data_IF_414546463520
#
_entry.id   IF_414546463520
#
_cell.length_a   1.000
_cell.length_b   1.000
_cell.length_c   1.000
_cell.angle_alpha   90.00
_cell.angle_beta   90.00
_cell.angle_gamma   90.00
#
_symmetry.space_group_name_H-M   'P 1'
#
loop_
_entity.id
_entity.type
_entity.pdbx_description
1 polymer ?
#
# COMPACT_ATOMS: atom_id res chain seq x y z
N UNK A 1 11.87 -24.47 31.52
CA UNK A 1 12.07 -24.77 30.39
C UNK A 1 12.92 -25.83 30.55
N UNK A 2 14.37 -25.13 30.54
CA UNK A 2 15.89 -26.16 30.32
C UNK A 2 15.74 -27.46 31.01
N UNK A 3 15.17 -27.53 32.34
CA UNK A 3 15.18 -28.51 33.48
C UNK A 3 14.25 -29.92 32.79
N UNK A 4 13.44 -29.39 32.02
CA UNK A 4 12.03 -30.46 31.67
C UNK A 4 12.80 -30.94 30.11
N UNK A 5 13.58 -30.03 29.21
CA UNK A 5 14.03 -31.15 28.02
C UNK A 5 14.88 -32.04 27.69
N UNK A 6 15.50 -31.87 29.18
CA UNK A 6 16.54 -33.56 29.49
C UNK A 6 14.75 -34.73 29.34
N UNK A 7 14.02 -34.31 29.86
CA UNK A 7 12.76 -35.59 29.93
C UNK A 7 12.12 -35.65 28.30
N UNK A 8 12.12 -34.80 27.79
CA UNK A 8 11.40 -34.79 26.54
C UNK A 8 12.07 -35.67 25.28
N UNK A 9 13.39 -35.31 25.47
CA UNK A 9 14.32 -36.20 24.39
C UNK A 9 14.42 -37.43 24.20
N UNK A 10 14.12 -38.32 25.56
CA UNK A 10 13.40 -39.67 24.28
C UNK A 10 12.11 -39.65 23.92
N UNK A 11 11.05 -39.32 23.57
CA UNK A 11 9.61 -38.87 23.66
C UNK A 11 9.62 -38.44 22.18
N UNK A 12 10.79 -38.19 21.48
CA UNK A 12 10.67 -37.13 20.28
C UNK A 12 11.17 -38.39 19.44
N UNK A 13 10.43 -38.42 18.29
CA UNK A 13 10.28 -39.54 17.29
C UNK A 13 11.41 -39.17 15.86
N UNK A 14 11.31 -38.07 16.04
CA UNK A 14 12.23 -37.67 14.87
C UNK A 14 13.54 -37.73 15.61
N UNK A 15 14.20 -38.64 14.49
CA UNK A 15 16.09 -38.37 14.73
C UNK A 15 16.63 -37.41 14.84
N UNK A 16 16.32 -36.36 13.53
CA UNK A 16 17.33 -35.33 13.63
C UNK A 16 16.75 -34.40 14.65
N UNK A 17 15.75 -33.95 14.74
CA UNK A 17 15.11 -33.10 16.33
C UNK A 17 15.57 -33.88 17.25
N UNK A 18 15.91 -35.08 17.68
CA UNK A 18 16.45 -35.69 18.94
C UNK A 18 17.74 -35.65 19.33
N UNK A 19 18.02 -35.67 18.01
CA UNK A 19 19.66 -35.48 17.74
C UNK A 19 20.54 -33.47 18.47
N UNK A 20 19.65 -32.77 17.72
CA UNK A 20 19.51 -31.65 18.14
C UNK A 20 19.67 -30.81 19.67
N UNK A 21 18.49 -31.82 20.04
CA UNK A 21 18.11 -32.08 21.76
C UNK A 21 18.92 -32.64 22.52
N UNK A 22 19.97 -33.63 22.35
CA UNK A 22 21.06 -33.95 22.59
C UNK A 22 22.43 -33.67 22.49
N UNK A 23 22.44 -32.75 21.34
CA UNK A 23 23.79 -32.05 21.38
C UNK A 23 23.26 -31.13 22.28
N UNK A 24 22.12 -30.14 22.18
CA UNK A 24 22.34 -28.88 23.00
C UNK A 24 22.34 -29.78 24.36
N UNK A 25 21.57 -30.48 25.03
CA UNK A 25 21.56 -30.76 26.36
C UNK A 25 23.58 -31.32 26.77
N UNK A 26 23.79 -31.87 26.15
CA UNK A 26 25.18 -32.45 26.12
C UNK A 26 26.17 -30.93 26.36
N UNK A 27 25.78 -29.71 25.37
CA UNK A 27 26.84 -28.22 25.76
C UNK A 27 26.56 -27.36 26.79
N UNK A 28 25.41 -27.80 27.11
CA UNK A 28 24.30 -27.21 28.14
C UNK A 28 24.55 -27.74 29.74
N UNK A 29 24.52 -29.11 29.88
CA UNK A 29 25.00 -30.01 30.74
C UNK A 29 26.04 -29.93 31.48
N UNK A 30 26.76 -29.66 33.02
CA UNK A 30 28.34 -29.36 33.25
C UNK A 30 28.93 -30.30 32.83
N UNK A 31 29.79 -29.85 32.14
CA UNK A 31 31.42 -30.74 31.84
C UNK A 31 32.31 -30.32 32.85
N UNK A 32 33.10 -30.87 33.52
CA UNK A 32 33.77 -31.30 34.84
C UNK A 32 34.47 -29.86 35.43
N UNK A 33 34.66 -28.79 34.60
CA UNK A 33 35.29 -27.66 34.56
C UNK A 33 34.32 -26.12 34.96
N UNK A 34 33.36 -25.86 33.84
CA UNK A 34 32.84 -24.77 34.36
C UNK A 34 31.00 -24.89 33.65
N UNK A 35 30.68 -24.26 34.41
CA UNK A 35 28.97 -24.10 34.63
C UNK A 35 29.00 -23.04 34.06
N UNK A 36 27.65 -23.06 33.01
CA UNK A 36 27.15 -22.10 32.08
C UNK A 36 26.50 -21.25 32.92
N UNK A 37 26.62 -19.60 32.74
CA UNK A 37 25.29 -19.10 33.36
C UNK A 37 24.27 -19.52 33.16
N UNK A 38 23.02 -19.06 33.75
CA UNK A 38 21.70 -18.88 33.45
C UNK A 38 21.41 -18.28 31.95
N UNK A 39 21.85 -16.83 31.86
CA UNK A 39 22.17 -16.27 30.68
C UNK A 39 22.36 -16.62 29.29
N UNK A 40 23.82 -17.62 29.14
CA UNK A 40 24.23 -18.72 28.22
C UNK A 40 23.42 -19.50 28.22
N UNK A 41 22.91 -19.95 29.05
CA UNK A 41 21.72 -21.55 29.23
C UNK A 41 20.26 -20.95 28.48
N UNK A 42 20.13 -20.18 28.69
CA UNK A 42 19.18 -18.92 28.00
C UNK A 42 18.90 -18.94 26.46
N UNK A 43 20.15 -17.99 26.54
CA UNK A 43 20.64 -17.82 25.15
C UNK A 43 20.43 -19.11 24.17
N UNK A 44 21.31 -20.31 24.48
CA UNK A 44 21.37 -21.75 23.45
C UNK A 44 20.03 -22.15 23.32
N UNK A 45 19.01 -22.30 24.69
CA UNK A 45 17.85 -22.65 24.65
C UNK A 45 16.91 -22.20 23.40
N UNK A 46 17.37 -20.40 23.83
CA UNK A 46 16.52 -19.66 22.44
C UNK A 46 16.71 -19.92 21.29
N UNK A 47 18.27 -20.06 20.99
CA UNK A 47 18.99 -20.44 19.21
C UNK A 47 18.57 -22.24 19.32
N UNK A 48 18.22 -23.02 19.99
CA UNK A 48 17.59 -24.27 19.73
C UNK A 48 16.38 -23.87 19.62
N UNK A 49 15.15 -23.61 19.73
CA UNK A 49 14.03 -23.23 19.78
C UNK A 49 13.83 -22.45 18.41
N UNK A 50 14.48 -21.53 17.81
CA UNK A 50 14.31 -20.71 17.18
C UNK A 50 14.49 -21.86 15.41
N UNK A 51 15.80 -22.79 15.87
CA UNK A 51 16.19 -23.31 14.51
C UNK A 51 15.52 -24.79 14.08
N UNK A 52 14.56 -24.98 15.71
CA UNK A 52 14.13 -26.21 15.71
C UNK A 52 12.07 -26.14 16.55
N UNK A 53 11.73 -24.98 16.02
CA UNK A 53 10.37 -24.74 16.72
C UNK A 53 9.53 -25.98 16.86
N UNK A 54 9.03 -27.49 16.36
CA UNK A 54 8.83 -28.24 16.89
C UNK A 54 8.95 -28.77 18.01
N UNK A 55 9.99 -28.27 19.14
CA UNK A 55 10.24 -28.40 20.10
C UNK A 55 9.33 -28.23 20.84
N UNK A 56 8.69 -27.32 20.59
CA UNK A 56 7.50 -26.59 21.72
C UNK A 56 6.38 -27.23 21.99
N UNK A 57 5.85 -28.14 20.81
CA UNK A 57 5.01 -29.04 20.52
C UNK A 57 5.21 -30.28 21.26
N UNK A 58 5.92 -30.65 21.19
CA UNK A 58 6.59 -31.94 22.20
C UNK A 58 6.58 -31.36 23.63
N UNK A 59 6.88 -30.03 23.64
CA UNK A 59 7.01 -29.50 25.10
C UNK A 59 5.72 -29.83 25.70
N UNK A 60 4.69 -29.05 25.15
CA UNK A 60 3.76 -28.95 25.34
C UNK A 60 2.68 -30.07 25.60
N UNK A 61 2.97 -31.26 25.04
CA UNK A 61 2.15 -32.63 24.58
C UNK A 61 2.84 -33.87 25.97
N UNK A 62 4.31 -33.35 26.08
CA UNK A 62 4.85 -33.80 27.40
C UNK A 62 4.64 -33.53 28.49
N UNK A 63 4.11 -31.86 28.53
CA UNK A 63 3.42 -31.34 30.15
C UNK A 63 1.92 -31.74 30.04
N UNK A 64 1.22 -32.10 28.86
CA UNK A 64 -0.45 -31.99 28.94
C UNK A 64 -0.41 -33.53 29.32
N UNK A 65 0.34 -34.73 28.59
CA UNK A 65 0.38 -36.13 29.19
C UNK A 65 1.20 -36.71 30.91
N UNK A 66 1.69 -35.47 31.50
CA UNK A 66 2.17 -35.43 33.23
C UNK A 66 1.35 -34.49 33.68
N UNK A 67 -0.14 -34.70 33.96
CA UNK A 67 -1.19 -33.99 34.30
C UNK A 67 -1.06 -34.10 35.74
N UNK A 68 -1.35 -32.88 35.79
CA UNK A 68 -1.96 -31.87 37.03
C UNK A 68 -1.19 -30.64 37.85
N UNK A 69 0.30 -30.73 37.47
CA UNK A 69 0.88 -29.40 37.75
C UNK A 69 0.86 -28.70 36.97
N UNK A 70 0.84 -29.02 35.62
CA UNK A 70 1.47 -28.86 34.58
C UNK A 70 0.29 -27.43 33.95
N UNK A 71 -0.61 -28.14 34.27
CA UNK A 71 -1.69 -27.02 33.45
C UNK A 71 -1.65 -25.51 33.79
N UNK A 72 -1.24 -25.29 35.10
CA UNK A 72 -1.38 -23.97 35.74
C UNK A 72 -0.75 -23.03 35.00
N UNK A 73 0.59 -23.87 35.65
CA UNK A 73 2.62 -23.29 34.74
C UNK A 73 2.49 -23.11 33.52
N UNK A 74 1.86 -23.75 32.86
CA UNK A 74 1.67 -23.66 31.29
C UNK A 74 1.21 -22.82 30.13
N UNK A 75 -0.58 -22.39 30.93
CA UNK A 75 -0.65 -21.89 30.92
C UNK A 75 -0.27 -20.09 30.92
N UNK A 76 0.40 -20.24 32.20
CA UNK A 76 1.23 -18.58 32.84
C UNK A 76 2.17 -19.01 31.92
N UNK A 77 3.32 -19.34 31.70
CA UNK A 77 4.27 -19.35 30.36
C UNK A 77 3.78 -18.69 28.77
N UNK A 78 2.71 -19.83 29.04
CA UNK A 78 2.25 -19.27 27.15
C UNK A 78 1.87 -17.55 27.07
N UNK A 79 1.35 -17.23 28.73
CA UNK A 79 0.61 -16.59 28.33
C UNK A 79 1.59 -15.01 28.73
N UNK A 80 2.52 -16.02 29.51
CA UNK A 80 3.82 -14.47 29.72
C UNK A 80 4.64 -14.41 28.11
N UNK A 81 5.13 -15.52 27.50
CA UNK A 81 5.15 -15.66 25.83
C UNK A 81 4.51 -15.03 24.92
N UNK A 82 3.16 -14.95 25.12
CA UNK A 82 1.99 -14.43 24.24
C UNK A 82 2.38 -12.64 24.68
N UNK A 83 2.40 -12.50 25.74
CA UNK A 83 2.80 -11.19 26.14
C UNK A 83 4.28 -10.03 25.72
N UNK A 84 5.42 -11.19 25.64
CA UNK A 84 6.54 -10.64 25.52
C UNK A 84 6.25 -10.88 23.95
N UNK A 85 6.02 -10.97 23.36
CA UNK A 85 5.84 -11.37 21.69
C UNK A 85 5.20 -10.03 21.33
N UNK A 86 4.38 -9.92 22.00
CA UNK A 86 2.99 -8.54 21.45
C UNK A 86 3.92 -7.56 22.24
N UNK A 87 4.26 -7.50 22.84
CA UNK A 87 5.77 -6.14 23.44
C UNK A 87 6.88 -6.22 22.40
N UNK A 88 7.00 -7.34 21.69
CA UNK A 88 8.24 -6.71 20.96
C UNK A 88 7.91 -6.89 19.23
N UNK A 89 6.46 -7.07 18.96
CA UNK A 89 6.19 -6.66 17.81
C UNK A 89 5.61 -5.18 17.92
N UNK A 90 5.14 -4.79 18.70
CA UNK A 90 4.48 -3.28 18.82
C UNK A 90 5.55 -2.42 19.08
N UNK A 91 6.71 -2.53 19.77
CA UNK A 91 8.11 -2.05 19.62
C UNK A 91 8.56 -2.19 18.07
N UNK A 92 8.99 -3.14 17.94
CA UNK A 92 8.83 -3.34 15.98
C UNK A 92 8.60 -2.28 14.93
N UNK A 93 7.10 -2.18 15.01
CA UNK A 93 6.29 -1.68 14.71
C UNK A 93 6.57 0.18 14.80
N UNK A 94 6.37 0.15 16.13
CA UNK A 94 6.75 1.47 16.20
C UNK A 94 7.82 1.79 16.02
N UNK A 95 8.84 0.74 15.76
CA UNK A 95 10.17 1.25 15.08
C UNK A 95 10.52 1.47 13.58
N UNK A 96 9.82 0.46 13.01
CA UNK A 96 9.44 1.04 11.72
C UNK A 96 8.46 1.96 11.39
N UNK A 97 7.75 2.23 12.01
CA UNK A 97 6.78 3.53 12.16
C UNK A 97 7.39 4.81 12.55
N UNK A 98 8.81 4.90 13.06
CA UNK A 98 9.11 6.09 13.95
C UNK A 98 10.68 6.18 12.77
N UNK A 99 11.34 5.03 12.81
CA UNK A 99 12.86 5.21 12.03
C UNK A 99 12.56 5.09 10.34
N UNK A 100 12.01 4.29 9.89
CA UNK A 100 12.21 3.90 8.30
C UNK A 100 11.17 4.44 7.78
N UNK A 101 10.01 5.59 8.03
CA UNK A 101 9.26 5.75 7.05
C UNK A 101 8.37 4.77 6.75
N UNK A 102 8.41 3.32 7.15
CA UNK A 102 7.57 2.36 6.07
C UNK A 102 6.20 2.36 6.35
N UNK A 103 5.94 3.07 7.41
CA UNK A 103 4.31 3.62 7.35
C UNK A 103 4.21 4.47 7.23
N UNK A 104 5.18 5.50 7.36
CA UNK A 104 5.00 7.09 6.55
C UNK A 104 3.71 7.07 5.36
N UNK A 105 2.84 7.04 5.84
CA UNK A 105 1.59 7.04 4.72
C UNK A 105 1.94 8.06 3.44
N UNK A 106 2.42 8.11 2.23
CA UNK A 106 2.58 8.58 1.21
C UNK A 106 0.87 8.82 1.26
N UNK A 107 0.40 10.19 1.31
CA UNK A 107 -0.96 10.81 1.88
C UNK A 107 -2.24 9.44 1.12
N UNK A 108 -3.18 10.11 1.46
CA UNK A 108 -4.83 9.54 0.80
C UNK A 108 -4.65 9.41 -0.45
N UNK A 109 -5.54 8.24 -0.94
CA UNK A 109 -5.80 7.90 -2.27
C UNK A 109 -5.80 9.46 -3.36
N UNK A 110 -6.68 10.21 -2.87
CA UNK A 110 -7.04 11.72 -3.55
C UNK A 110 -5.15 12.49 -3.52
N UNK A 111 -4.41 12.77 -2.59
CA UNK A 111 -3.49 13.41 -2.62
C UNK A 111 -2.80 12.97 -3.28
N UNK A 112 -2.67 11.57 -3.67
CA UNK A 112 -1.11 11.20 -4.60
C UNK A 112 -1.77 11.22 -6.33
N UNK A 113 -3.29 11.18 -6.07
CA UNK A 113 -3.45 10.75 -7.27
C UNK A 113 -3.75 12.30 -7.73
N UNK A 114 -4.43 13.67 -7.44
CA UNK A 114 -4.03 14.93 -7.61
C UNK A 114 -2.65 15.01 -7.86
N UNK A 115 -1.85 14.67 -6.83
CA UNK A 115 -0.46 15.13 -6.76
C UNK A 115 0.25 14.21 -8.65
N UNK A 116 -0.35 13.22 -9.09
CA UNK A 116 0.11 12.71 -10.23
C UNK A 116 -0.77 13.48 -11.42
N UNK A 117 -1.77 14.16 -11.04
CA UNK A 117 -2.49 14.66 -12.05
C UNK A 117 -1.65 15.92 -12.34
N UNK A 118 -1.37 16.72 -11.55
CA UNK A 118 -0.54 17.84 -11.53
C UNK A 118 0.86 17.71 -11.84
N UNK A 119 1.35 16.81 -11.88
CA UNK A 119 2.62 16.58 -12.13
C UNK A 119 2.11 15.93 -13.55
N UNK A 120 1.25 15.66 -14.54
CA UNK A 120 0.83 15.43 -15.97
C UNK A 120 0.39 16.96 -16.28
N UNK A 121 -0.53 17.59 -16.12
CA UNK A 121 -0.45 19.35 -16.93
C UNK A 121 0.67 19.76 -16.12
N UNK A 122 1.90 19.86 -15.52
CA UNK A 122 3.41 20.70 -15.43
C UNK A 122 4.33 20.02 -16.74
N UNK A 123 3.93 18.71 -16.77
CA UNK A 123 4.62 17.73 -17.98
C UNK A 123 4.06 18.83 -19.42
N UNK A 124 2.61 18.36 -19.45
CA UNK A 124 1.80 18.72 -21.12
C UNK A 124 1.71 20.55 -21.14
N UNK A 125 1.85 21.59 -19.79
CA UNK A 125 1.74 22.40 -20.39
C UNK A 125 3.23 23.20 -20.03
N UNK A 126 4.44 23.02 -19.70
CA UNK A 126 5.61 23.61 -19.30
C UNK A 126 6.73 22.59 -19.53
N UNK A 127 6.49 21.38 -20.06
CA UNK A 127 7.91 20.71 -20.67
C UNK A 127 7.58 19.98 -21.71
N UNK A 128 6.82 20.67 -22.93
CA UNK A 128 6.29 20.54 -24.36
C UNK A 128 5.69 19.01 -24.20
N UNK A 129 4.83 18.52 -23.66
CA UNK A 129 4.23 17.23 -23.18
C UNK A 129 3.54 17.66 -24.00
N UNK A 130 2.74 18.82 -24.74
CA UNK A 130 1.25 18.56 -25.41
C UNK A 130 1.77 18.11 -26.77
N UNK A 131 2.85 18.32 -27.16
CA UNK A 131 3.11 17.55 -28.56
C UNK A 131 2.78 16.53 -28.93
N UNK A 132 2.89 15.20 -27.94
CA UNK A 132 2.27 14.30 -28.14
C UNK A 132 1.13 14.40 -28.30
N UNK A 133 0.49 15.09 -28.13
CA UNK A 133 -1.40 14.90 -28.42
C UNK A 133 -1.52 15.88 -29.83
N UNK A 134 -0.56 15.57 -30.29
CA UNK A 134 -0.71 16.20 -32.01
C UNK A 134 -0.29 15.31 -32.60
N UNK A 135 -1.39 14.51 -33.70
CA UNK A 135 -0.81 13.77 -34.95
C UNK A 135 -1.05 14.32 -36.44
N UNK A 136 -0.02 14.40 -36.64
CA UNK A 136 0.46 15.62 -38.29
C UNK A 136 -0.47 17.27 -37.99
N UNK A 137 -0.12 17.66 -37.10
CA UNK A 137 -0.10 19.09 -36.44
C UNK A 137 -1.95 19.28 -35.85
N UNK A 138 -2.66 17.73 -35.84
CA UNK A 138 -4.18 18.20 -35.57
C UNK A 138 -3.98 17.07 -34.00
N UNK A 139 -5.11 17.77 -33.26
CA UNK A 139 -5.16 17.25 -31.83
C UNK A 139 -5.74 15.92 -31.92
N UNK A 140 -5.33 15.18 -30.94
CA UNK A 140 -6.10 13.49 -30.35
C UNK A 140 -7.30 13.81 -30.72
N UNK A 141 -8.09 12.90 -30.83
CA UNK A 141 -9.79 13.02 -30.73
C UNK A 141 -9.81 11.60 -29.99
N UNK A 142 -9.16 11.08 -29.23
CA UNK A 142 -9.25 9.59 -27.62
C UNK A 142 -8.61 10.32 -26.75
N UNK A 143 -9.38 10.19 -25.96
CA UNK A 143 -9.66 10.40 -24.29
C UNK A 143 -8.20 9.41 -24.12
N UNK A 144 -8.43 8.02 -24.77
CA UNK A 144 -7.71 6.97 -24.09
C UNK A 144 -5.82 7.39 -24.41
N UNK A 145 -5.77 7.88 -25.27
CA UNK A 145 -4.48 8.52 -25.31
C UNK A 145 -3.85 9.59 -24.14
N UNK A 146 -4.84 10.45 -23.68
CA UNK A 146 -4.50 10.79 -22.21
C UNK A 146 -4.85 10.08 -20.91
N UNK A 147 -4.81 8.88 -21.53
CA UNK A 147 -5.30 7.86 -20.15
C UNK A 147 -4.04 7.30 -20.34
N UNK A 148 -3.20 6.60 -21.52
CA UNK A 148 -2.06 6.33 -21.85
C UNK A 148 -0.59 6.83 -20.71
N UNK A 149 -0.97 8.20 -21.05
CA UNK A 149 -0.19 9.25 -20.82
C UNK A 149 0.03 8.98 -19.03
N UNK A 150 -1.33 9.25 -18.79
CA UNK A 150 -1.31 9.02 -17.15
C UNK A 150 -1.46 7.94 -16.59
N UNK A 151 -1.23 7.04 -17.14
CA UNK A 151 -0.55 5.86 -16.51
C UNK A 151 0.99 5.68 -16.44
N UNK A 152 1.58 6.10 -16.98
CA UNK A 152 3.08 6.33 -17.47
C UNK A 152 3.71 7.33 -15.84
N UNK A 153 2.34 8.23 -15.71
CA UNK A 153 3.21 8.72 -14.40
C UNK A 153 3.13 7.55 -13.12
N UNK A 154 2.21 6.72 -12.98
CA UNK A 154 2.13 6.10 -11.71
C UNK A 154 3.13 4.65 -11.92
N UNK A 155 4.75 5.45 -12.40
CA UNK A 155 5.44 4.15 -12.04
C UNK A 155 5.72 4.17 -10.60
N UNK A 156 6.46 3.65 -10.11
CA UNK A 156 6.57 3.26 -8.24
C UNK A 156 5.70 3.45 -7.47
N UNK A 157 4.58 3.41 -7.10
CA UNK A 157 3.74 3.63 -6.11
C UNK A 157 3.28 2.58 -5.21
N UNK A 158 2.96 3.28 -4.06
CA UNK A 158 2.43 2.07 -3.11
C UNK A 158 0.71 1.63 -3.20
N UNK A 159 0.08 2.75 -3.93
CA UNK A 159 -1.42 2.47 -4.34
C UNK A 159 -1.57 1.44 -5.17
N UNK A 160 -2.83 0.75 -5.18
CA UNK A 160 -3.41 -0.30 -6.72
C UNK A 160 -3.85 1.39 -7.81
N UNK A 161 -3.33 0.96 -8.59
CA UNK A 161 -4.36 1.81 -9.37
C UNK A 161 -4.65 1.46 -10.78
N UNK A 162 -6.23 0.86 -11.09
CA UNK A 162 -6.74 0.50 -11.49
C UNK A 162 -7.41 0.97 -12.61
N UNK A 163 -7.35 0.36 -13.74
CA UNK A 163 -8.01 1.27 -15.46
C UNK A 163 -9.75 -0.16 -15.52
N UNK A 164 -10.25 1.27 -16.18
CA UNK A 164 -11.93 0.71 -16.49
C UNK A 164 -12.70 -0.11 -15.36
N UNK A 165 -12.53 0.00 -14.21
CA UNK A 165 -12.79 0.02 -13.35
C UNK A 165 -14.61 0.02 -13.54
N UNK A 166 -15.29 -1.29 -13.46
CA UNK A 166 -16.78 -1.17 -13.99
C UNK A 166 -17.55 -1.21 -12.38
N UNK A 167 -17.36 -0.13 -12.07
CA UNK A 167 -18.83 0.17 -10.43
C UNK A 167 -20.23 0.21 -10.20
N UNK A 168 -21.10 -0.47 -11.70
CA UNK A 168 -21.76 -1.13 -11.52
C UNK A 168 -22.63 0.28 -12.49
N UNK A 169 -21.90 1.26 -12.75
CA UNK A 169 -22.72 2.26 -13.39
C UNK A 169 -21.65 2.76 -14.40
N UNK A 170 -20.72 1.85 -15.04
CA UNK A 170 -20.46 2.29 -15.92
C UNK A 170 -18.40 2.36 -15.59
N UNK A 171 -17.89 2.13 -16.66
CA UNK A 171 -16.32 2.13 -16.35
C UNK A 171 -16.15 3.71 -16.22
N UNK A 172 -15.15 3.57 -14.83
CA UNK A 172 -14.34 4.59 -14.67
C UNK A 172 -13.30 4.51 -15.14
N UNK A 173 -12.58 5.53 -15.33
CA UNK A 173 -11.07 5.37 -16.49
C UNK A 173 -10.00 4.46 -15.35
N UNK A 174 -9.90 5.38 -14.41
CA UNK A 174 -9.13 4.76 -13.34
C UNK A 174 -9.47 5.29 -11.87
N UNK A 175 -9.47 4.07 -11.03
CA UNK A 175 -9.30 3.97 -9.27
C UNK A 175 -8.25 3.64 -8.85
N UNK A 176 -7.89 4.80 -8.32
CA UNK A 176 -6.51 4.60 -6.83
C UNK A 176 -7.02 4.25 -5.64
N UNK A 177 -6.56 3.57 -4.98
CA UNK A 177 -7.19 2.58 -4.06
C UNK A 177 -5.62 2.73 -3.26
N UNK A 178 -5.85 2.47 -1.65
CA UNK A 178 -4.73 1.56 -0.72
C UNK A 178 -5.68 1.46 0.57
N UNK A 179 -5.72 -0.18 0.73
CA UNK A 179 -6.80 -0.85 1.32
C UNK A 179 -8.52 -0.75 0.90
N UNK A 180 -9.00 -1.22 1.69
CA UNK A 180 -10.50 -1.01 1.63
C UNK A 180 -11.49 0.43 1.10
N UNK A 181 -10.99 1.18 2.29
CA UNK A 181 -11.30 2.40 2.78
C UNK A 181 -11.13 3.37 1.74
N UNK A 182 -9.82 3.21 1.27
CA UNK A 182 -9.23 4.50 0.79
C UNK A 182 -9.22 4.74 -0.79
N UNK A 183 -10.37 4.89 -1.46
CA UNK A 183 -10.25 4.96 -3.04
C UNK A 183 -10.83 6.40 -3.82
N UNK A 184 -9.60 6.75 -4.86
CA UNK A 184 -10.02 7.78 -5.32
C UNK A 184 -10.41 7.98 -7.28
N UNK A 185 -11.31 8.13 -7.92
CA UNK A 185 -11.54 7.94 -9.04
C UNK A 185 -10.67 9.15 -10.03
N UNK A 186 -10.47 8.54 -10.73
CA UNK A 186 -9.90 9.69 -11.90
C UNK A 186 -10.33 9.76 -13.17
N UNK A 187 -11.13 10.73 -13.87
CA UNK A 187 -11.70 10.18 -15.15
C UNK A 187 -10.98 11.62 -15.90
N UNK A 188 -10.90 11.37 -17.33
CA UNK A 188 -10.28 12.07 -18.48
C UNK A 188 -11.49 12.45 -19.51
N UNK A 189 -11.38 13.68 -19.57
CA UNK A 189 -12.34 13.88 -21.00
C UNK A 189 -11.39 14.96 -21.78
N UNK A 190 -11.98 15.16 -23.08
CA UNK A 190 -11.73 15.92 -24.09
C UNK A 190 -12.48 17.73 -23.99
N UNK A 191 -11.79 18.46 -23.71
CA UNK A 191 -13.40 20.24 -24.37
C UNK A 191 -13.71 19.75 -25.53
N UNK A 192 -13.30 18.92 -26.42
CA UNK A 192 -14.03 18.79 -27.45
C UNK A 192 -15.11 17.98 -27.59
N UNK A 193 -15.30 16.89 -26.19
CA UNK A 193 -16.35 16.25 -26.32
C UNK A 193 -18.16 16.89 -26.10
N UNK A 194 -18.67 16.30 -27.19
CA UNK A 194 -20.02 17.23 -27.27
C UNK A 194 -20.52 16.63 -26.28
N UNK A 195 -20.70 15.56 -25.38
CA UNK A 195 -21.35 14.91 -24.04
C UNK A 195 -21.03 15.57 -22.67
N UNK A 196 -19.96 16.30 -23.34
CA UNK A 196 -19.24 16.93 -21.52
C UNK A 196 -20.01 17.63 -20.68
N UNK A 197 -20.66 18.70 -20.95
CA UNK A 197 -22.00 18.89 -19.95
C UNK A 197 -23.05 17.96 -19.31
N UNK A 198 -23.13 17.27 -20.01
CA UNK A 198 -24.25 16.15 -19.39
C UNK A 198 -23.29 14.93 -18.17
N UNK A 199 -21.83 14.84 -18.96
CA UNK A 199 -21.08 14.19 -18.42
C UNK A 199 -20.97 14.60 -16.97
N UNK A 200 -20.16 15.74 -16.86
CA UNK A 200 -20.09 16.67 -15.78
C UNK A 200 -21.37 16.80 -14.94
N UNK A 201 -22.82 16.89 -15.32
CA UNK A 201 -23.66 17.09 -14.32
C UNK A 201 -24.18 15.85 -13.78
N UNK A 202 -24.18 14.73 -14.68
CA UNK A 202 -24.43 13.38 -13.80
C UNK A 202 -23.74 12.86 -13.05
N UNK A 203 -22.46 13.06 -13.28
CA UNK A 203 -21.42 12.51 -11.96
C UNK A 203 -21.48 13.00 -10.92
N UNK A 204 -21.43 14.61 -10.78
CA UNK A 204 -21.81 14.87 -9.32
C UNK A 204 -22.50 14.38 -8.42
N UNK A 205 -23.80 13.90 -9.01
CA UNK A 205 -24.84 12.43 -8.13
C UNK A 205 -24.69 11.58 -8.44
N UNK A 206 -24.29 11.02 -8.69
CA UNK A 206 -23.94 9.58 -9.31
C UNK A 206 -22.22 9.29 -8.46
N UNK A 207 -21.63 9.96 -8.41
CA UNK A 207 -20.24 9.67 -7.72
C UNK A 207 -20.47 9.49 -6.09
N UNK A 208 -21.58 10.27 -5.55
CA UNK A 208 -21.61 10.34 -4.09
C UNK A 208 -22.43 9.47 -3.30
N UNK A 209 -23.15 8.69 -4.52
CA UNK A 209 -24.15 7.39 -4.09
C UNK A 209 -23.81 6.70 -4.28
N UNK A 210 -22.88 5.81 -4.81
CA UNK A 210 -22.44 4.74 -5.53
C UNK A 210 -21.64 3.89 -4.86
N UNK A 211 -20.12 4.61 -4.65
CA UNK A 211 -18.94 4.58 -4.06
C UNK A 211 -18.56 4.04 -2.85
N UNK A 212 -19.32 4.67 -1.69
CA UNK A 212 -18.74 4.61 -0.23
C UNK A 212 -17.52 5.86 -0.20
N UNK A 213 -16.83 6.20 -1.60
CA UNK A 213 -15.84 7.79 -2.12
C UNK A 213 -16.48 8.54 -2.35
N UNK A 214 -16.48 9.39 -1.48
CA UNK A 214 -16.35 10.97 -1.83
C UNK A 214 -16.05 11.58 -2.51
N UNK A 215 -14.68 11.05 -3.44
CA UNK A 215 -13.56 11.54 -3.84
C UNK A 215 -13.30 10.90 -5.38
N UNK A 216 -13.36 12.16 -6.28
CA UNK A 216 -13.36 12.01 -7.65
C UNK A 216 -12.89 13.38 -8.33
N UNK A 217 -11.46 12.75 -9.03
CA UNK A 217 -10.73 14.52 -9.86
C UNK A 217 -11.49 13.70 -11.15
N UNK A 218 -11.54 15.47 -11.94
CA UNK A 218 -11.84 15.00 -13.02
C UNK A 218 -10.93 16.11 -13.37
N UNK A 219 -10.11 15.66 -14.69
CA UNK A 219 -9.50 15.93 -15.53
C UNK A 219 -10.01 16.14 -17.23
N UNK A 220 -9.66 18.20 -17.70
CA UNK A 220 -10.50 18.11 -19.22
C UNK A 220 -9.11 18.26 -19.82
N UNK A 221 -8.79 18.06 -20.85
CA UNK A 221 -7.92 18.68 -21.64
C UNK A 221 -8.22 19.70 -22.98
N UNK A 222 -7.97 20.63 -23.25
CA UNK A 222 -8.44 21.33 -23.72
C UNK A 222 -6.90 21.81 -25.30
N UNK A 223 -7.51 22.29 -26.57
CA UNK A 223 -6.18 22.46 -27.65
C UNK A 223 -6.68 23.98 -27.72
N UNK A 224 -7.60 24.31 -27.52
CA UNK A 224 -7.80 25.60 -27.82
C UNK A 224 -8.91 26.85 -27.10
N UNK A 225 -8.28 27.93 -27.46
CA UNK A 225 -9.35 29.14 -26.41
C UNK A 225 -10.07 28.47 -26.30
N UNK A 226 -11.49 28.80 -27.53
CA UNK A 226 -12.58 28.42 -27.80
C UNK A 226 -13.37 27.51 -27.23
N UNK A 227 -12.19 26.09 -26.47
CA UNK A 227 -13.16 25.07 -26.37
C UNK A 227 -12.55 25.46 -24.46
N UNK A 228 -11.47 26.16 -23.92
CA UNK A 228 -11.08 26.43 -22.89
C UNK A 228 -12.35 27.11 -22.45
N UNK A 229 -12.74 28.38 -23.15
CA UNK A 229 -13.84 29.24 -22.99
C UNK A 229 -14.77 28.32 -22.21
N UNK A 230 -15.68 27.70 -23.78
CA UNK A 230 -16.70 26.36 -23.53
C UNK A 230 -16.71 26.20 -21.96
N UNK A 231 -15.72 24.96 -21.72
CA UNK A 231 -15.27 24.72 -20.55
C UNK A 231 -15.74 25.27 -19.06
N UNK A 232 -15.42 26.48 -19.15
CA UNK A 232 -15.36 27.26 -18.32
C UNK A 232 -16.91 28.06 -17.74
N UNK A 233 -17.73 28.05 -19.32
CA UNK A 233 -18.87 28.38 -19.54
C UNK A 233 -19.80 27.14 -18.60
N UNK A 234 -19.66 25.73 -19.31
CA UNK A 234 -19.78 24.70 -19.00
C UNK A 234 -19.82 24.37 -16.94
N UNK A 235 -18.65 24.88 -16.58
CA UNK A 235 -18.59 24.65 -15.16
C UNK A 235 -19.30 25.98 -14.61
N UNK A 236 -19.30 26.89 -15.10
CA UNK A 236 -20.38 28.04 -14.39
C UNK A 236 -21.55 27.54 -14.35
N UNK A 237 -22.28 27.31 -15.46
CA UNK A 237 -23.56 26.47 -15.54
C UNK A 237 -24.06 25.87 -14.33
N UNK A 238 -23.04 24.79 -14.10
CA UNK A 238 -22.71 23.88 -12.75
C UNK A 238 -22.96 23.59 -12.08
N UNK A 239 -22.51 25.13 -11.69
CA UNK A 239 -22.12 25.72 -10.47
C UNK A 239 -20.30 24.75 -9.91
N UNK A 240 -19.94 24.64 -10.62
CA UNK A 240 -18.07 23.99 -10.25
C UNK A 240 -16.72 24.60 -10.66
N UNK A 241 -17.39 25.66 -10.73
CA UNK A 241 -16.13 26.84 -10.81
C UNK A 241 -15.37 27.05 -9.53
N UNK A 242 -14.10 26.62 -10.09
CA UNK A 242 -12.98 26.80 -8.61
C UNK A 242 -13.11 25.79 -7.64
N UNK A 243 -13.70 24.58 -8.27
CA UNK A 243 -13.86 23.18 -7.79
C UNK A 243 -12.38 22.85 -8.22
N UNK A 244 -11.39 22.06 -6.49
CA UNK A 244 -9.98 21.56 -6.74
C UNK A 244 -10.13 20.27 -7.25
N UNK A 245 -11.11 19.90 -7.19
CA UNK A 245 -11.52 18.36 -7.86
C UNK A 245 -11.66 18.35 -9.41
N UNK A 246 -11.36 19.72 -10.29
CA UNK A 246 -11.66 20.01 -11.50
C UNK A 246 -10.55 19.98 -11.92
N UNK A 247 -9.37 19.69 -12.61
CA UNK A 247 -8.31 20.15 -13.65
C UNK A 247 -8.49 20.23 -14.58
N UNK A 248 -8.20 21.71 -15.21
CA UNK A 248 -8.27 22.20 -16.60
C UNK A 248 -6.65 21.89 -17.20
N UNK A 249 -6.05 21.04 -18.21
CA UNK A 249 -4.83 21.31 -18.63
C UNK A 249 -4.84 21.74 -19.99
N UNK A 250 -3.82 22.95 -20.14
CA UNK A 250 -3.77 23.71 -21.31
C UNK A 250 -3.00 22.90 -22.47
N UNK A 251 -3.32 21.98 -23.42
CA UNK A 251 -3.05 21.45 -24.41
C UNK A 251 -2.80 22.22 -26.11
N UNK A 252 -2.85 23.72 -25.80
CA UNK A 252 -2.36 24.38 -27.17
C UNK A 252 -1.43 24.31 -27.72
N UNK A 253 -1.02 24.34 -28.80
CA UNK A 253 0.02 24.66 -29.51
C UNK A 253 0.91 25.65 -29.70
N UNK A 254 0.24 26.77 -28.92
CA UNK A 254 0.70 28.16 -29.15
C UNK A 254 1.22 28.87 -27.44
N UNK A 255 2.30 27.37 -27.25
CA UNK A 255 3.31 28.18 -26.33
C UNK A 255 4.26 29.03 -26.51
N UNK A 256 4.23 30.19 -25.66
CA UNK A 256 5.98 31.07 -26.19
C UNK A 256 7.51 30.07 -25.68
N UNK A 257 7.82 30.28 -26.85
CA UNK A 257 8.94 29.10 -26.61
C UNK A 257 10.14 30.05 -25.76
N UNK A 258 10.61 29.52 -25.05
CA UNK A 258 11.82 30.64 -23.46
C UNK A 258 12.89 30.73 -24.91
N UNK A 259 13.09 30.42 -26.21
CA UNK A 259 14.38 31.25 -27.04
C UNK A 259 13.31 32.30 -27.74
N UNK A 260 12.15 32.87 -27.01
CA UNK A 260 11.58 33.91 -27.96
C UNK A 260 11.09 34.99 -26.81
N UNK A 261 11.47 35.15 -26.03
CA UNK A 261 11.72 35.78 -24.81
C UNK A 261 12.98 36.98 -24.95
N UNK A 262 13.03 37.67 -25.64
CA UNK A 262 13.69 38.72 -25.92
C UNK A 262 13.62 40.16 -25.59
#
# INVERSE_FOLDING_TARGET
MIGNLKNIAPSVEDAALRFALNQYLTDVLPRKKKEMSKTEKEKAATSLIAEHPEIIDHYIKYKEDNEEQATSISKQVVQEVKQLFNCQLQELASLLYTRTGFYASAGNSHDEAYARVMFLKSVIEDMDGYRIFYINGKPIRRENDLQIMYRLVWYATEFDVNREVNNGRGPVDFKVSKGSRDATLVEFKLASNTKLKKNLSNQVEIYKAANCTDRAIKVILYFTEDECIKVNGILNDLGLQGCPDIVLIDATDNKPSASNVG
#
